data_IF_651203977058
#
_entry.id   IF_651203977058
#
_cell.length_a   1.000
_cell.length_b   1.000
_cell.length_c   1.000
_cell.angle_alpha   90.00
_cell.angle_beta   90.00
_cell.angle_gamma   90.00
#
_symmetry.space_group_name_H-M   'P 1'
#
loop_
_entity.id
_entity.type
_entity.pdbx_description
1 polymer ?
#
# COMPACT_ATOMS: atom_id res chain seq x y z
N UNK A 1 -1.48 -2.09 -21.50
CA UNK A 1 -2.90 -1.99 -21.85
C UNK A 1 -2.96 -3.08 -22.93
N UNK A 2 -2.62 -3.39 -24.60
CA UNK A 2 -3.13 -3.92 -25.31
C UNK A 2 -3.05 -5.71 -24.85
N UNK A 3 -1.67 -5.99 -24.52
CA UNK A 3 -2.05 -7.54 -24.06
C UNK A 3 -2.77 -8.20 -22.65
N UNK A 4 -3.28 -7.16 -21.48
CA UNK A 4 -4.21 -7.30 -20.63
C UNK A 4 -6.14 -7.10 -21.28
N UNK A 5 -6.10 -6.87 -22.22
CA UNK A 5 -7.59 -6.47 -22.55
C UNK A 5 -7.67 -8.18 -23.64
N UNK A 6 -6.73 -8.64 -23.97
CA UNK A 6 -6.74 -9.64 -25.36
C UNK A 6 -7.11 -10.95 -24.06
N UNK A 7 -6.85 -10.52 -22.94
CA UNK A 7 -6.29 -12.12 -22.12
C UNK A 7 -8.21 -11.83 -20.95
N UNK A 8 -8.59 -10.96 -21.24
CA UNK A 8 -10.08 -10.71 -20.57
C UNK A 8 -11.12 -10.94 -21.55
N UNK A 9 -11.69 -12.39 -20.54
CA UNK A 9 -12.79 -12.88 -21.48
C UNK A 9 -14.11 -12.21 -21.13
N UNK A 10 -14.31 -11.55 -20.01
CA UNK A 10 -15.58 -10.87 -19.81
C UNK A 10 -15.88 -9.50 -19.36
N UNK A 11 -14.58 -8.53 -19.24
CA UNK A 11 -14.51 -7.30 -18.65
C UNK A 11 -13.67 -5.94 -19.07
N UNK A 12 -14.21 -4.71 -18.56
CA UNK A 12 -13.22 -4.17 -19.04
C UNK A 12 -11.73 -3.71 -18.31
N UNK A 13 -10.61 -3.08 -19.20
CA UNK A 13 -9.43 -3.13 -18.33
C UNK A 13 -8.93 -1.80 -19.06
N UNK A 14 -9.36 -0.97 -17.56
CA UNK A 14 -8.20 0.31 -18.00
C UNK A 14 -6.60 0.81 -17.02
N UNK A 15 -5.91 1.07 -17.57
CA UNK A 15 -4.71 1.44 -17.05
C UNK A 15 -4.68 2.63 -16.54
N UNK A 16 -4.60 3.34 -15.54
CA UNK A 16 -3.97 4.93 -14.67
C UNK A 16 -2.72 5.14 -14.09
N UNK A 17 -2.10 5.91 -14.29
CA UNK A 17 -0.78 5.79 -13.79
C UNK A 17 -1.16 6.25 -11.83
N UNK A 18 -0.11 5.75 -10.87
CA UNK A 18 -0.67 6.05 -9.39
C UNK A 18 0.88 5.52 -9.07
N UNK A 19 1.77 6.96 -8.83
CA UNK A 19 3.54 6.38 -8.81
C UNK A 19 3.10 6.76 -7.21
N UNK A 20 3.13 5.57 -6.35
CA UNK A 20 3.39 5.77 -4.98
C UNK A 20 4.26 6.14 -4.00
N UNK A 21 5.19 6.46 -4.67
CA UNK A 21 6.58 7.59 -4.09
C UNK A 21 6.14 8.72 -4.56
N UNK A 22 4.90 9.66 -4.97
CA UNK A 22 4.95 10.88 -4.43
C UNK A 22 3.17 10.62 -4.00
N UNK A 23 3.12 11.47 -3.16
CA UNK A 23 1.67 11.94 -2.25
C UNK A 23 0.89 13.11 -3.69
N UNK A 24 1.25 14.11 -4.44
CA UNK A 24 0.79 14.29 -5.36
C UNK A 24 0.42 13.44 -6.27
N UNK A 25 0.98 12.46 -7.03
CA UNK A 25 0.41 11.62 -8.09
C UNK A 25 -0.76 10.40 -7.40
N UNK A 26 -0.54 9.96 -6.34
CA UNK A 26 -1.89 9.36 -5.35
C UNK A 26 -3.40 10.55 -5.53
N UNK A 27 -2.79 11.83 -5.19
CA UNK A 27 -4.32 12.59 -5.24
C UNK A 27 -4.66 12.76 -6.27
N UNK A 28 -3.85 12.89 -7.68
CA UNK A 28 -4.06 13.24 -8.96
C UNK A 28 -4.92 11.89 -9.44
N UNK A 29 -4.22 10.35 -9.01
CA UNK A 29 -5.31 9.12 -9.09
C UNK A 29 -6.33 9.37 -8.46
N UNK A 30 -6.74 9.56 -7.22
CA UNK A 30 -8.05 9.49 -6.51
C UNK A 30 -8.71 10.32 -7.42
N UNK A 31 -8.50 11.07 -7.42
CA UNK A 31 -9.47 12.66 -8.22
C UNK A 31 -10.05 12.41 -9.59
N UNK A 32 -8.85 11.44 -10.38
CA UNK A 32 -9.36 11.25 -11.62
C UNK A 32 -10.22 10.07 -11.23
N UNK A 33 -9.83 8.97 -10.52
CA UNK A 33 -10.86 7.78 -10.56
C UNK A 33 -12.36 8.04 -10.00
N UNK A 34 -12.52 9.08 -8.84
CA UNK A 34 -13.29 9.71 -8.42
C UNK A 34 -14.36 10.35 -9.64
N UNK A 35 -13.70 11.44 -10.05
CA UNK A 35 -14.34 12.09 -11.38
C UNK A 35 -15.13 10.86 -12.57
N UNK A 36 -14.86 9.66 -12.84
CA UNK A 36 -15.29 9.16 -13.52
C UNK A 36 -16.50 8.37 -13.27
N UNK A 37 -16.82 8.47 -11.80
CA UNK A 37 -17.92 8.25 -11.37
C UNK A 37 -18.27 6.55 -10.98
N UNK A 38 -16.76 5.93 -11.21
CA UNK A 38 -16.70 4.23 -11.39
C UNK A 38 -16.74 3.53 -10.21
N UNK A 39 -17.45 2.95 -10.17
CA UNK A 39 -17.86 2.09 -8.61
C UNK A 39 -16.53 1.46 -8.18
N UNK A 40 -16.64 1.17 -6.72
CA UNK A 40 -15.18 0.95 -6.55
C UNK A 40 -15.79 -0.29 -5.43
N UNK A 41 -15.73 -1.67 -5.57
CA UNK A 41 -16.24 -2.42 -4.84
C UNK A 41 -15.31 -3.27 -3.95
N UNK A 42 -14.17 -2.94 -4.94
CA UNK A 42 -12.52 -3.89 -4.34
C UNK A 42 -11.74 -3.15 -4.79
N UNK A 43 -11.08 -2.84 -3.16
CA UNK A 43 -9.32 -2.18 -3.59
C UNK A 43 -8.34 -3.13 -2.86
N UNK A 44 -7.72 -3.55 -4.23
CA UNK A 44 -6.51 -4.40 -3.55
C UNK A 44 -5.09 -3.44 -3.64
N UNK A 45 -4.86 -3.57 -2.61
CA UNK A 45 -2.85 -2.88 -2.16
C UNK A 45 -2.08 -3.55 -1.92
N UNK A 46 -1.58 -3.82 -3.78
CA UNK A 46 -0.62 -4.55 -3.70
C UNK A 46 0.72 -4.25 -3.76
N UNK A 47 0.99 -2.92 -4.49
CA UNK A 47 2.55 -2.56 -4.71
C UNK A 47 3.54 -2.74 -3.88
N UNK A 48 4.62 -2.52 -3.92
CA UNK A 48 5.44 -2.58 -3.19
C UNK A 48 6.55 -3.00 -3.62
N UNK A 49 7.92 -2.03 -2.75
CA UNK A 49 9.50 -2.17 -3.03
C UNK A 49 9.97 -2.89 -1.38
N UNK A 50 11.06 -3.12 -1.96
CA UNK A 50 12.18 -3.61 -1.16
C UNK A 50 13.48 -3.04 -1.32
N UNK A 51 13.89 -1.91 -1.33
CA UNK A 51 14.62 -1.29 -1.78
C UNK A 51 16.04 -1.44 -0.50
N UNK A 52 17.21 -2.13 -1.20
CA UNK A 52 18.92 -1.87 -0.30
C UNK A 52 19.37 -0.90 -0.05
N UNK A 53 19.31 -0.19 -0.85
CA UNK A 53 19.84 1.35 -0.55
C UNK A 53 18.81 2.22 0.20
N UNK A 54 19.52 3.05 1.24
CA UNK A 54 18.16 4.33 1.24
C UNK A 54 18.05 5.38 0.09
N UNK A 55 16.41 5.63 0.57
CA UNK A 55 16.09 6.81 -0.30
C UNK A 55 15.27 7.07 0.48
N UNK A 56 14.37 8.56 -0.53
CA UNK A 56 13.21 8.66 0.05
C UNK A 56 12.24 8.92 -1.07
N UNK A 57 10.80 9.33 -0.81
CA UNK A 57 9.81 9.31 -1.64
C UNK A 57 10.24 11.32 -1.81
N UNK A 58 9.58 11.18 -2.93
CA UNK A 58 9.30 12.70 -4.08
C UNK A 58 8.67 13.70 -2.14
N UNK A 59 8.11 13.35 -0.99
CA UNK A 59 7.67 13.97 -0.20
C UNK A 59 8.74 13.81 0.84
N UNK A 60 9.50 13.04 0.96
CA UNK A 60 10.92 13.29 1.91
C UNK A 60 10.72 11.87 3.26
N UNK A 61 10.13 10.92 2.70
CA UNK A 61 9.70 9.80 3.38
C UNK A 61 10.38 8.92 3.07
N UNK A 62 10.38 7.41 4.11
CA UNK A 62 11.94 6.82 3.83
C UNK A 62 11.32 5.88 3.08
N UNK A 63 11.65 5.28 1.72
CA UNK A 63 10.93 4.86 0.33
C UNK A 63 9.85 4.18 0.25
N UNK A 64 11.05 3.07 1.35
CA UNK A 64 9.61 1.32 1.89
C UNK A 64 8.73 1.52 2.41
N UNK A 65 8.70 2.31 3.68
CA UNK A 65 7.77 2.74 4.80
C UNK A 65 6.36 3.75 3.91
N UNK A 66 7.09 4.67 3.16
CA UNK A 66 6.77 5.86 1.91
C UNK A 66 5.41 4.92 1.05
N UNK A 67 6.31 3.93 0.27
CA UNK A 67 5.25 3.42 -0.43
C UNK A 67 4.71 2.50 -0.13
N UNK A 68 4.64 1.61 0.28
CA UNK A 68 4.34 0.09 0.42
C UNK A 68 3.40 0.58 1.96
N UNK A 69 3.37 1.51 2.40
CA UNK A 69 2.25 1.68 3.53
C UNK A 69 1.45 3.05 3.62
N UNK A 70 2.52 4.26 3.66
CA UNK A 70 1.73 5.35 3.44
C UNK A 70 1.06 6.12 2.49
N UNK A 71 1.61 5.55 0.81
CA UNK A 71 1.30 5.61 -0.18
C UNK A 71 -0.27 5.10 -0.20
N UNK A 72 -0.35 3.75 -0.06
CA UNK A 72 -1.68 3.22 0.35
C UNK A 72 -2.27 3.17 1.47
N UNK A 73 -2.17 3.76 2.62
CA UNK A 73 -3.21 4.51 3.70
C UNK A 73 -3.62 5.54 3.00
N UNK A 74 -2.55 6.60 2.29
CA UNK A 74 -3.50 7.79 1.67
C UNK A 74 -4.82 7.76 0.93
N UNK A 75 -4.16 6.58 -0.38
CA UNK A 75 -4.85 6.03 -1.00
C UNK A 75 -6.23 5.62 -0.73
N UNK A 76 -6.14 4.86 0.11
CA UNK A 76 -7.28 4.20 1.03
C UNK A 76 -8.04 5.49 1.65
N UNK A 77 -7.67 6.40 1.73
CA UNK A 77 -8.46 7.56 2.68
C UNK A 77 -8.84 8.25 1.32
N UNK A 78 -8.79 8.71 0.90
CA UNK A 78 -8.65 9.43 -0.64
C UNK A 78 -10.00 8.70 -1.23
N UNK A 79 -10.10 7.40 -1.37
CA UNK A 79 -10.99 6.44 -1.93
C UNK A 79 -12.20 6.19 -0.94
N UNK A 80 -11.85 6.20 0.09
CA UNK A 80 -12.95 5.78 1.10
C UNK A 80 -14.58 6.50 0.84
N UNK A 81 -14.51 7.70 0.76
CA UNK A 81 -16.28 7.77 0.17
C UNK A 81 -16.45 7.03 -0.87
N UNK A 82 -15.71 6.83 -1.91
CA UNK A 82 -16.21 5.98 -3.06
C UNK A 82 -16.54 4.54 -2.25
N UNK A 83 -15.28 3.68 -1.18
CA UNK A 83 -16.01 2.70 -1.00
C UNK A 83 -17.03 2.53 0.03
N UNK A 84 -17.12 3.23 0.53
CA UNK A 84 -18.67 3.56 1.43
C UNK A 84 -19.94 4.08 0.45
N UNK A 85 -20.19 4.97 -0.13
CA UNK A 85 -20.87 4.51 -1.30
C UNK A 85 -20.99 3.27 -2.33
N UNK A 86 -20.33 2.47 -2.67
CA UNK A 86 -20.45 1.23 -2.61
C UNK A 86 -20.29 -0.04 -2.06
N UNK A 87 -21.00 0.19 -0.81
CA UNK A 87 -20.79 -0.40 0.04
C UNK A 87 -22.04 -1.89 0.01
N UNK A 88 -21.64 -2.92 0.00
CA UNK A 88 -20.09 -3.39 0.52
C UNK A 88 -19.65 -3.41 -0.30
N UNK A 89 -18.52 -3.16 0.15
CA UNK A 89 -16.94 -3.13 -0.47
C UNK A 89 -16.27 -3.58 0.66
N UNK A 90 -14.85 -4.21 -0.07
CA UNK A 90 -13.64 -4.98 0.44
C UNK A 90 -12.04 -4.15 0.20
N UNK A 91 -11.46 -3.92 1.30
CA UNK A 91 -9.70 -3.79 0.91
C UNK A 91 -9.25 -4.76 1.38
N UNK A 92 -8.24 -5.37 0.30
CA UNK A 92 -7.32 -6.02 0.93
C UNK A 92 -5.65 -5.69 0.95
N UNK A 93 -4.92 -6.29 1.53
CA UNK A 93 -3.61 -5.15 1.60
C UNK A 93 -2.82 -6.42 1.48
N UNK A 94 -1.88 -6.06 0.80
CA UNK A 94 -0.68 -7.39 0.51
C UNK A 94 0.23 -7.32 1.91
N UNK A 95 0.29 -7.89 2.32
CA UNK A 95 1.38 -8.00 3.79
C UNK A 95 2.41 -9.25 3.32
N UNK A 96 3.17 -9.92 4.19
CA UNK A 96 4.37 -10.71 4.02
C UNK A 96 4.49 -11.41 5.54
N UNK A 97 4.89 -12.74 5.65
CA UNK A 97 5.15 -13.29 6.89
C UNK A 97 6.58 -12.47 7.94
N UNK A 98 7.51 -11.96 6.92
CA UNK A 98 8.36 -10.88 7.43
C UNK A 98 7.40 -9.82 8.40
N UNK A 99 6.60 -9.67 8.32
CA UNK A 99 5.84 -9.24 9.89
C UNK A 99 5.58 -9.43 11.28
N UNK A 100 6.36 -11.06 11.40
CA UNK A 100 6.86 -11.36 12.57
C UNK A 100 7.91 -10.53 13.15
N UNK A 101 8.59 -9.63 12.46
CA UNK A 101 10.29 -9.23 12.83
C UNK A 101 9.76 -8.16 14.23
N UNK A 102 10.75 -7.50 14.76
CA UNK A 102 10.27 -6.79 16.01
C UNK A 102 9.28 -5.48 16.01
N UNK A 103 8.92 -5.33 17.39
CA UNK A 103 7.47 -4.40 17.61
C UNK A 103 7.51 -3.12 16.61
N UNK A 104 6.52 -2.35 16.42
CA UNK A 104 6.71 -1.36 15.73
C UNK A 104 7.10 -0.41 16.32
N UNK A 105 7.83 0.32 15.64
CA UNK A 105 8.79 1.31 16.50
C UNK A 105 8.37 2.62 15.04
N UNK A 106 7.42 3.56 15.43
CA UNK A 106 6.65 4.60 15.18
C UNK A 106 8.05 5.90 14.83
N UNK A 107 8.59 5.60 16.14
CA UNK A 107 9.64 6.92 16.32
C UNK A 107 10.99 6.72 15.35
N UNK A 108 11.34 6.00 15.18
CA UNK A 108 12.39 5.67 14.32
C UNK A 108 11.91 5.36 12.77
N UNK A 109 10.83 5.84 12.16
CA UNK A 109 10.24 5.64 10.50
C UNK A 109 11.07 6.59 10.07
N UNK A 110 11.41 7.82 10.57
CA UNK A 110 12.35 8.65 10.12
C UNK A 110 13.37 8.75 9.77
N UNK A 111 14.05 7.69 10.58
CA UNK A 111 15.34 7.83 10.94
C UNK A 111 16.08 6.40 10.88
N UNK A 112 15.62 5.55 10.50
CA UNK A 112 15.82 3.77 10.81
C UNK A 112 17.17 3.65 9.98
N UNK A 113 17.21 4.31 8.92
CA UNK A 113 18.04 4.50 7.53
C UNK A 113 19.13 5.10 7.73
N UNK A 114 18.89 6.69 8.63
CA UNK A 114 19.27 8.24 8.65
C UNK A 114 20.62 8.44 8.91
N UNK A 115 21.64 7.06 9.10
CA UNK A 115 22.73 7.07 9.62
C UNK A 115 23.54 6.17 8.49
N UNK A 116 24.58 6.67 8.11
CA UNK A 116 25.26 5.68 7.43
C UNK A 116 25.81 4.37 8.23
N UNK A 117 25.75 3.90 9.56
CA UNK A 117 26.22 3.18 9.87
C UNK A 117 24.98 2.16 10.10
N UNK A 118 23.73 2.37 9.61
CA UNK A 118 22.82 1.63 9.36
C UNK A 118 22.30 0.88 8.27
N UNK A 119 23.08 1.93 7.15
CA UNK A 119 23.10 1.45 5.77
C UNK A 119 23.85 0.35 5.43
N UNK A 120 25.19 0.59 6.18
CA UNK A 120 26.23 -0.63 5.82
C UNK A 120 26.35 -1.55 6.59
N UNK A 121 25.15 -2.14 7.53
CA UNK A 121 24.81 -3.13 8.65
C UNK A 121 23.75 -3.99 7.83
N UNK A 122 23.22 -3.43 6.90
CA UNK A 122 22.31 -4.56 5.87
C UNK A 122 20.97 -4.77 6.94
N UNK A 123 20.88 -4.61 8.44
CA UNK A 123 19.66 -4.37 9.54
C UNK A 123 18.89 -3.49 9.57
N UNK A 124 19.10 -2.25 8.70
CA UNK A 124 18.11 -1.43 8.13
C UNK A 124 17.15 -1.89 7.15
N UNK A 125 17.84 -2.33 6.59
CA UNK A 125 16.85 -2.77 5.22
C UNK A 125 15.63 -3.54 4.76
N UNK A 126 16.34 -4.89 6.12
CA UNK A 126 14.88 -5.66 6.30
C UNK A 126 13.83 -5.49 7.03
N UNK A 127 14.67 -4.28 7.94
CA UNK A 127 13.62 -3.69 9.31
C UNK A 127 12.89 -2.75 8.85
N UNK A 128 12.93 -1.90 7.75
CA UNK A 128 11.81 -0.66 7.13
C UNK A 128 10.99 -1.41 6.00
N UNK A 129 11.22 -2.81 5.71
CA UNK A 129 10.23 -3.61 5.07
C UNK A 129 9.76 -4.80 6.30
N UNK A 130 9.91 -5.08 6.79
CA UNK A 130 8.92 -6.02 7.83
C UNK A 130 8.48 -5.46 8.55
N UNK A 131 8.80 -3.45 9.09
CA UNK A 131 8.22 -3.01 9.51
C UNK A 131 6.70 -1.99 8.66
N UNK A 132 7.68 -2.29 7.51
CA UNK A 132 6.24 -1.83 6.54
C UNK A 132 4.91 -2.76 5.76
N UNK A 133 5.28 -4.11 6.31
CA UNK A 133 4.46 -5.35 6.72
C UNK A 133 4.09 -5.41 7.42
N UNK A 134 3.92 -5.13 9.04
CA UNK A 134 3.61 -4.99 10.02
C UNK A 134 2.41 -3.99 10.07
N UNK A 135 2.85 -2.66 9.96
CA UNK A 135 1.85 -1.71 9.53
C UNK A 135 0.97 -2.02 8.33
N UNK A 136 1.12 -2.53 7.04
CA UNK A 136 0.25 -3.23 6.57
C UNK A 136 -1.04 -3.94 7.22
N UNK A 137 -0.29 -4.88 7.83
CA UNK A 137 -1.34 -5.69 8.88
C UNK A 137 -2.29 -4.64 9.71
N UNK A 138 -1.32 -3.90 10.73
CA UNK A 138 -2.38 -3.18 11.94
C UNK A 138 -3.23 -2.65 11.00
N UNK A 139 -2.79 -1.77 9.95
CA UNK A 139 -4.12 -0.89 9.08
C UNK A 139 -5.28 -1.99 8.47
N UNK A 140 -5.09 -3.00 8.33
CA UNK A 140 -6.25 -3.41 7.84
C UNK A 140 -6.79 -4.27 9.22
N UNK A 141 -6.72 -4.48 10.38
CA UNK A 141 -7.21 -4.80 11.25
C UNK A 141 -8.35 -2.94 11.74
N UNK A 142 -7.45 -2.10 11.77
CA UNK A 142 -7.61 -0.90 12.09
C UNK A 142 -9.01 -0.32 11.22
N UNK A 143 -8.78 -0.31 10.00
CA UNK A 143 -9.89 -0.36 8.99
C UNK A 143 -11.22 -1.30 8.94
N UNK A 144 -10.91 -2.55 9.27
CA UNK A 144 -11.96 -3.58 9.78
C UNK A 144 -12.63 -3.10 11.03
N UNK A 145 -11.88 -3.11 12.11
CA UNK A 145 -12.49 -2.38 12.87
C UNK A 145 -13.39 -0.96 13.19
N UNK A 146 -13.24 0.16 12.38
CA UNK A 146 -13.16 1.59 12.13
C UNK A 146 -14.37 1.66 11.04
N UNK A 147 -14.37 0.37 9.99
CA UNK A 147 -15.57 0.91 8.59
C UNK A 147 -16.80 -0.28 8.79
N UNK A 148 -16.78 -1.43 10.17
CA UNK A 148 -17.57 -2.29 9.92
C UNK A 148 -19.28 -2.32 9.95
N UNK A 149 -19.37 -0.92 10.47
CA UNK A 149 -20.43 -0.42 10.50
C UNK A 149 -21.42 0.04 9.35
N UNK A 150 -20.27 0.81 8.33
CA UNK A 150 -20.30 0.97 6.62
C UNK A 150 -20.28 0.18 5.81
N UNK A 151 -20.41 -1.52 6.28
CA UNK A 151 -20.09 -2.32 5.77
C UNK A 151 -18.89 -2.67 4.28
N UNK A 152 -18.26 -2.61 5.07
CA UNK A 152 -16.50 -2.37 4.19
C UNK A 152 -15.79 -3.23 5.04
N UNK A 153 -15.13 -4.27 4.64
CA UNK A 153 -14.51 -5.19 4.88
C UNK A 153 -13.36 -5.07 4.60
N UNK A 154 -11.92 -5.70 5.57
CA UNK A 154 -10.85 -4.99 5.56
C UNK A 154 -9.84 -6.49 5.55
N UNK A 155 -8.96 -7.24 5.09
CA UNK A 155 -8.20 -8.13 5.01
C UNK A 155 -6.59 -7.66 4.76
N UNK A 156 -6.39 -8.42 5.44
CA UNK A 156 -4.64 -8.64 4.75
C UNK A 156 -3.76 -10.00 4.70
N UNK A 157 -2.93 -10.72 3.66
CA UNK A 157 -2.80 -11.59 3.33
C UNK A 157 -1.62 -11.75 3.48
N UNK A 158 -0.94 -12.72 3.12
CA UNK A 158 0.38 -12.66 2.93
C UNK A 158 0.64 -14.07 1.58
N UNK A 159 1.23 -13.75 0.48
CA UNK A 159 0.60 -14.47 -0.76
C UNK A 159 1.77 -15.65 -0.95
N UNK A 160 2.51 -15.67 0.22
CA UNK A 160 3.81 -17.38 -0.19
C UNK A 160 4.65 -16.23 -0.47
N UNK A 161 5.89 -17.35 -0.53
CA UNK A 161 7.43 -17.05 -1.64
C UNK A 161 6.86 -17.38 -3.31
N UNK A 162 6.95 -15.96 -3.58
CA UNK A 162 6.39 -16.19 -5.05
C UNK A 162 7.45 -15.73 -5.59
N UNK A 163 7.95 -16.23 -6.34
CA UNK A 163 8.78 -15.90 -7.74
C UNK A 163 8.21 -14.61 -8.65
N UNK A 164 8.56 -13.32 -8.27
CA UNK A 164 8.12 -12.37 -8.61
C UNK A 164 9.15 -11.72 -9.61
N UNK A 165 9.00 -11.15 -10.92
CA UNK A 165 9.80 -11.12 -12.35
C UNK A 165 11.64 -11.17 -12.23
#
# INVERSE_FOLDING_TARGET
NKELQEKSSNGSVQGVICDLNSLASIKQFAEKFTKENTPLNVLVLNAGICNYNFAQTVDGLEQVMGVNHIGHAYLTQLLMPTLIANAPSRVVIVSSDLHAGPPLNYQALDHMNSTENNAKKGWGIMRSYQQSKLANMLFARALASRYNDKKITAYSLHPGVIDTN
#
